data_IF_490392679627
#
_entry.id   IF_490392679627
#
_cell.length_a   1.000
_cell.length_b   1.000
_cell.length_c   1.000
_cell.angle_alpha   90.00
_cell.angle_beta   90.00
_cell.angle_gamma   90.00
#
_symmetry.space_group_name_H-M   'P 1'
#
loop_
_entity.id
_entity.type
_entity.pdbx_description
1 polymer ?
#
# COMPACT_ATOMS: atom_id res chain seq x y z
N UNK A 1 31.51 8.34 8.91
CA UNK A 1 30.91 6.68 9.28
C UNK A 1 31.48 5.68 8.67
N UNK A 2 32.13 4.39 9.37
CA UNK A 2 32.20 3.71 8.81
C UNK A 2 31.43 2.62 7.80
N UNK A 3 32.58 1.80 7.09
CA UNK A 3 31.66 1.11 5.66
C UNK A 3 30.43 -0.23 6.48
N UNK A 4 30.80 -1.08 7.48
CA UNK A 4 29.68 -1.76 7.79
C UNK A 4 28.53 -1.22 9.17
N UNK A 5 28.79 -0.19 9.03
CA UNK A 5 27.76 1.08 9.95
C UNK A 5 27.41 1.01 9.02
N UNK A 6 27.56 2.06 7.78
CA UNK A 6 26.44 2.14 6.89
C UNK A 6 25.80 1.48 6.28
N UNK A 7 26.43 0.17 6.26
CA UNK A 7 25.61 -1.33 5.70
C UNK A 7 24.68 -1.62 6.37
N UNK A 8 24.69 -1.32 7.82
CA UNK A 8 23.65 -1.64 8.96
C UNK A 8 22.55 -0.68 8.74
N UNK A 9 23.14 0.66 9.01
CA UNK A 9 22.10 1.62 8.20
C UNK A 9 21.04 1.88 7.64
N UNK A 10 21.96 1.41 6.11
CA UNK A 10 21.44 1.02 5.34
C UNK A 10 20.28 0.09 5.34
N UNK A 11 20.79 -1.26 5.45
CA UNK A 11 19.47 -1.97 5.58
C UNK A 11 18.44 -2.13 6.64
N UNK A 12 18.61 -1.83 7.84
CA UNK A 12 18.12 -1.16 8.88
C UNK A 12 16.94 -0.36 8.84
N UNK A 13 17.36 0.92 8.03
CA UNK A 13 16.57 2.24 8.28
C UNK A 13 16.06 2.61 6.90
N UNK A 14 16.90 2.58 5.95
CA UNK A 14 16.88 2.96 4.83
C UNK A 14 15.94 1.94 3.82
N UNK A 15 16.16 0.69 3.73
CA UNK A 15 15.64 0.13 2.80
C UNK A 15 14.23 -0.44 3.00
N UNK A 16 14.33 -0.30 4.52
CA UNK A 16 13.06 -0.39 4.93
C UNK A 16 11.38 0.87 4.47
N UNK A 17 12.51 1.48 4.18
CA UNK A 17 11.23 3.46 3.56
C UNK A 17 11.12 3.33 2.49
N UNK A 18 12.09 2.25 1.31
CA UNK A 18 11.69 2.56 0.19
C UNK A 18 11.45 0.79 -0.66
N UNK A 19 9.98 1.13 -0.44
CA UNK A 19 8.84 0.07 -0.99
C UNK A 19 9.79 -0.99 -2.25
N UNK A 20 10.23 -2.09 -1.88
CA UNK A 20 9.83 -3.19 -3.43
C UNK A 20 11.76 -3.06 -3.58
N UNK A 21 12.32 -2.22 -2.72
CA UNK A 21 14.11 -2.41 -2.29
C UNK A 21 14.96 -3.35 -2.37
N UNK A 22 15.99 -3.74 -2.81
CA UNK A 22 16.89 -4.35 -2.31
C UNK A 22 18.66 -4.46 -2.08
N UNK A 23 19.22 -4.57 -1.70
CA UNK A 23 20.44 -4.17 -1.92
C UNK A 23 21.13 -4.96 -2.02
N UNK A 24 21.42 -5.15 -3.49
CA UNK A 24 22.65 -5.75 -4.77
C UNK A 24 24.10 -6.15 -4.76
N UNK A 25 24.41 -5.24 -3.88
CA UNK A 25 26.27 -5.31 -4.31
C UNK A 25 26.69 -3.61 -3.76
N UNK A 26 27.69 -3.86 -4.10
CA UNK A 26 29.02 -2.48 -4.40
C UNK A 26 29.44 -2.66 -5.19
N UNK A 27 29.88 -0.79 -5.44
CA UNK A 27 30.75 -0.87 -6.64
C UNK A 27 31.66 0.35 -6.38
N UNK A 28 32.92 0.63 -6.80
CA UNK A 28 33.83 1.37 -6.89
C UNK A 28 33.15 3.08 -7.13
N UNK A 29 33.61 4.41 -6.22
CA UNK A 29 33.30 5.17 -6.48
C UNK A 29 34.16 6.24 -6.77
N UNK A 30 34.40 7.63 -6.51
CA UNK A 30 34.99 8.39 -6.23
C UNK A 30 34.62 10.01 -5.61
N UNK A 31 35.43 10.78 -5.71
CA UNK A 31 35.21 12.19 -4.98
C UNK A 31 34.31 12.87 -5.78
N UNK A 32 34.52 12.86 -7.35
CA UNK A 32 33.44 13.50 -8.35
C UNK A 32 32.17 13.28 -8.21
N UNK A 33 31.81 11.81 -7.77
CA UNK A 33 30.24 11.41 -7.86
C UNK A 33 29.35 11.61 -7.16
N UNK A 34 28.52 12.20 -7.57
CA UNK A 34 27.33 12.29 -6.00
C UNK A 34 26.95 11.70 -5.00
N UNK A 35 26.41 11.80 -3.49
CA UNK A 35 26.35 10.87 -2.58
C UNK A 35 24.83 10.28 -2.92
N UNK A 36 24.07 10.65 -3.54
CA UNK A 36 22.68 9.78 -4.02
C UNK A 36 23.19 10.13 -5.70
N UNK A 37 22.75 9.20 -6.31
CA UNK A 37 22.88 8.88 -8.00
C UNK A 37 21.59 7.88 -8.67
N UNK A 38 21.43 8.31 -9.31
CA UNK A 38 20.42 7.06 -10.43
C UNK A 38 21.43 6.12 -11.01
N UNK A 39 21.21 5.23 -11.02
CA UNK A 39 22.66 3.87 -11.32
C UNK A 39 21.88 3.19 -12.68
N UNK A 40 22.40 2.41 -13.06
CA UNK A 40 22.02 1.45 -14.35
C UNK A 40 20.60 0.41 -14.36
N UNK A 41 19.62 -0.03 -14.65
CA UNK A 41 18.51 -0.46 -14.72
C UNK A 41 17.83 -0.64 -13.25
N UNK A 42 16.93 0.93 -13.17
CA UNK A 42 16.41 1.11 -12.05
C UNK A 42 17.61 0.60 -10.76
N UNK A 43 18.45 1.24 -10.46
CA UNK A 43 19.41 1.08 -9.47
C UNK A 43 19.33 2.99 -8.73
N UNK A 44 19.81 2.69 -7.82
CA UNK A 44 19.92 3.48 -6.48
C UNK A 44 21.43 3.28 -6.34
N UNK A 45 21.90 4.46 -6.35
CA UNK A 45 23.61 4.43 -5.84
C UNK A 45 23.82 5.18 -4.52
N UNK A 46 24.37 4.95 -3.49
CA UNK A 46 24.62 5.40 -2.20
C UNK A 46 25.40 5.49 -1.71
N UNK A 47 26.56 6.83 -1.20
CA UNK A 47 27.52 6.08 -0.57
C UNK A 47 27.42 7.47 0.78
N UNK A 48 28.48 7.14 1.79
CA UNK A 48 28.13 7.56 3.18
C UNK A 48 28.68 9.73 2.68
N UNK A 49 30.09 9.82 2.20
CA UNK A 49 29.97 10.86 2.02
C UNK A 49 30.73 10.80 0.42
N UNK A 50 31.13 12.33 0.21
CA UNK A 50 32.01 12.15 -1.06
C UNK A 50 32.94 11.51 -0.88
N UNK A 51 33.68 12.23 -0.14
CA UNK A 51 35.23 11.01 -0.17
C UNK A 51 34.97 9.67 -0.28
N UNK A 52 33.96 8.84 0.19
CA UNK A 52 33.69 7.55 -0.04
C UNK A 52 34.58 6.57 -1.29
N UNK A 53 35.50 5.56 -0.80
CA UNK A 53 35.34 5.40 -2.86
C UNK A 53 34.84 3.82 -2.90
N UNK A 54 33.29 3.74 -2.16
CA UNK A 54 32.51 3.03 -2.67
C UNK A 54 31.18 3.42 -2.74
N UNK A 55 30.15 2.69 -3.40
CA UNK A 55 29.17 3.30 -3.25
C UNK A 55 28.33 1.67 -3.19
N UNK A 56 26.82 1.34 -2.71
CA UNK A 56 26.09 1.03 -2.37
C UNK A 56 25.00 0.56 -3.30
N UNK A 57 24.69 -0.08 -4.19
CA UNK A 57 23.54 -0.24 -5.08
C UNK A 57 22.40 -1.16 -4.52
N UNK A 58 21.18 -0.13 -4.46
CA UNK A 58 20.27 -0.38 -4.17
C UNK A 58 19.28 -0.71 -5.21
N UNK A 59 18.78 -1.82 -5.74
CA UNK A 59 17.63 -1.78 -6.99
C UNK A 59 16.25 -2.21 -6.47
N UNK A 60 15.43 -2.32 -7.39
CA UNK A 60 14.02 -2.40 -7.07
C UNK A 60 13.31 -3.04 -8.61
N UNK A 61 12.21 -2.89 -8.75
CA UNK A 61 11.59 -3.66 -10.00
C UNK A 61 11.16 -2.23 -11.10
N UNK A 62 11.10 -0.88 -10.49
CA UNK A 62 10.82 0.22 -11.47
C UNK A 62 11.50 0.93 -11.16
N UNK A 63 12.08 2.30 -12.12
CA UNK A 63 12.86 3.49 -11.49
C UNK A 63 12.60 4.38 -10.37
N UNK A 64 13.40 4.95 -9.30
CA UNK A 64 13.14 5.74 -8.34
C UNK A 64 12.50 6.93 -8.75
N UNK A 65 11.61 7.57 -8.03
CA UNK A 65 11.45 9.22 -8.58
C UNK A 65 11.94 9.90 -7.64
N UNK A 66 12.01 10.98 -8.54
CA UNK A 66 12.84 12.37 -8.16
C UNK A 66 12.82 12.65 -6.74
N UNK A 67 11.31 12.68 -5.97
CA UNK A 67 11.22 13.28 -4.42
C UNK A 67 11.77 11.35 -3.92
N UNK A 68 12.18 10.28 -4.17
CA UNK A 68 12.62 9.50 -3.31
C UNK A 68 14.16 9.86 -3.46
N UNK A 69 14.41 9.90 -4.32
CA UNK A 69 16.46 10.54 -4.55
C UNK A 69 16.19 11.70 -3.52
N UNK A 70 15.62 12.70 -3.64
CA UNK A 70 15.44 14.24 -2.75
C UNK A 70 15.43 13.98 -1.29
N UNK A 71 14.44 12.99 -0.53
CA UNK A 71 14.54 12.22 0.28
C UNK A 71 15.48 11.64 0.78
N UNK A 72 16.39 10.64 -0.13
CA UNK A 72 17.86 10.02 -0.04
C UNK A 72 18.54 11.20 0.68
N UNK A 73 18.61 12.27 -0.43
CA UNK A 73 19.64 13.22 -0.33
C UNK A 73 19.71 14.05 1.18
N UNK A 74 18.65 14.25 1.28
CA UNK A 74 18.34 14.32 2.97
C UNK A 74 18.51 13.62 4.43
N UNK A 75 18.17 12.32 4.15
CA UNK A 75 18.62 11.30 5.21
C UNK A 75 20.07 11.21 5.13
N UNK A 76 20.78 11.02 4.32
CA UNK A 76 22.06 10.85 4.24
C UNK A 76 23.31 12.11 4.74
N UNK A 77 22.28 13.57 4.43
CA UNK A 77 22.44 14.72 5.14
C UNK A 77 22.59 14.67 6.73
N UNK A 78 21.49 14.25 7.11
CA UNK A 78 20.84 14.27 8.81
C UNK A 78 21.88 12.59 9.31
N UNK A 79 21.74 12.08 8.53
CA UNK A 79 22.77 10.64 8.76
C UNK A 79 23.83 11.17 8.94
N UNK A 80 24.84 11.64 8.32
CA UNK A 80 26.24 12.39 8.53
C UNK A 80 26.36 13.57 9.78
N UNK A 81 25.34 14.17 9.57
CA UNK A 81 25.35 15.44 10.86
C UNK A 81 25.18 14.37 12.08
N UNK A 82 24.67 13.50 12.51
CA UNK A 82 24.93 12.54 13.53
C UNK A 82 25.56 11.55 13.53
N UNK A 83 26.32 11.13 12.75
CA UNK A 83 27.97 10.67 12.84
C UNK A 83 28.90 11.83 13.23
N UNK A 84 29.09 12.64 13.14
CA UNK A 84 30.15 13.85 13.19
C UNK A 84 29.75 14.06 15.13
N UNK A 85 28.94 13.30 15.68
CA UNK A 85 29.28 12.80 17.15
C UNK A 85 30.03 12.12 17.70
N UNK A 86 31.10 12.74 18.75
CA UNK A 86 31.69 11.83 18.80
C UNK A 86 31.01 11.23 20.39
N UNK A 87 31.82 9.87 20.73
CA UNK A 87 31.59 9.42 22.17
C UNK A 87 30.41 9.10 22.16
N UNK A 88 29.36 9.05 21.36
CA UNK A 88 27.93 8.61 21.67
C UNK A 88 27.55 6.66 21.72
N UNK A 89 27.09 6.58 22.92
CA UNK A 89 26.84 4.74 22.92
C UNK A 89 26.24 4.65 21.70
N UNK A 90 26.54 3.40 21.67
CA UNK A 90 25.47 2.89 20.24
C UNK A 90 23.71 2.68 20.02
N UNK A 91 23.69 2.35 21.57
CA UNK A 91 22.10 2.76 21.68
C UNK A 91 21.58 3.95 21.18
N UNK A 92 22.04 4.64 21.66
CA UNK A 92 21.88 6.45 21.85
C UNK A 92 21.60 6.99 20.20
N UNK A 93 23.33 6.29 19.69
CA UNK A 93 23.08 6.66 18.06
C UNK A 93 22.39 6.09 17.37
N UNK A 94 21.62 4.88 17.38
CA UNK A 94 20.66 4.21 16.84
C UNK A 94 19.29 5.32 16.75
N UNK A 95 18.78 5.38 18.41
CA UNK A 95 17.69 6.61 18.25
C UNK A 95 17.99 7.91 17.73
N UNK A 96 19.08 8.33 18.01
CA UNK A 96 19.42 9.71 17.01
C UNK A 96 18.95 9.33 15.50
N UNK A 97 19.76 8.25 14.88
CA UNK A 97 19.40 7.93 13.36
C UNK A 97 18.41 7.52 13.08
N UNK A 98 17.42 7.34 14.23
CA UNK A 98 15.83 7.24 13.19
C UNK A 98 15.08 8.70 13.85
N UNK A 99 15.61 9.51 14.15
CA UNK A 99 14.50 10.39 14.37
C UNK A 99 15.75 11.48 13.24
N UNK A 100 16.63 11.30 12.93
CA UNK A 100 17.21 12.14 12.06
C UNK A 100 16.15 11.52 10.27
N UNK A 101 16.14 10.08 9.89
CA UNK A 101 15.00 9.95 9.29
C UNK A 101 13.77 10.45 9.05
N UNK A 102 13.19 10.56 10.09
CA UNK A 102 11.88 11.79 11.00
C UNK A 102 12.57 12.93 10.07
N UNK A 103 13.54 13.48 10.77
CA UNK A 103 13.72 15.31 9.97
C UNK A 103 13.89 14.60 9.08
N UNK A 104 14.18 14.21 7.94
CA UNK A 104 14.74 14.14 6.63
C UNK A 104 13.10 14.16 5.88
N UNK A 105 12.31 13.08 6.70
CA UNK A 105 11.18 13.10 5.74
C UNK A 105 9.99 14.07 5.79
N UNK A 106 10.02 15.01 7.39
CA UNK A 106 9.46 16.37 7.27
C UNK A 106 10.15 17.46 6.22
N UNK A 107 11.18 17.46 6.12
CA UNK A 107 12.71 18.42 5.17
C UNK A 107 11.88 17.93 3.71
N UNK A 108 11.91 16.96 3.83
CA UNK A 108 11.50 16.11 1.93
C UNK A 108 9.79 17.05 1.47
N UNK A 109 8.83 17.30 2.46
CA UNK A 109 7.60 17.26 2.75
C UNK A 109 7.15 18.84 2.47
N UNK A 110 8.10 19.62 3.62
CA UNK A 110 8.24 21.03 4.12
C UNK A 110 9.36 21.68 3.98
N UNK A 111 9.98 21.55 3.24
CA UNK A 111 11.31 22.30 3.19
C UNK A 111 11.40 23.28 4.18
N UNK A 112 10.35 24.74 3.77
CA UNK A 112 10.05 25.86 4.58
C UNK A 112 9.58 25.78 6.07
N UNK A 113 8.85 24.57 6.30
CA UNK A 113 8.57 24.72 7.67
C UNK A 113 8.73 23.28 8.64
N UNK A 114 10.13 22.91 8.06
CA UNK A 114 10.37 21.55 8.46
C UNK A 114 10.52 21.33 10.06
N UNK A 115 10.98 22.53 10.59
CA UNK A 115 11.43 22.49 12.33
C UNK A 115 9.67 22.30 12.54
N UNK A 116 8.65 23.08 12.42
CA UNK A 116 6.99 23.03 12.66
C UNK A 116 6.63 21.69 12.19
N UNK A 117 6.82 21.05 11.33
CA UNK A 117 6.50 19.49 11.16
C UNK A 117 6.94 18.36 11.68
N UNK A 118 8.25 18.75 11.91
CA UNK A 118 8.93 17.67 12.93
C UNK A 118 8.03 17.79 14.15
N UNK A 119 8.11 19.47 15.07
CA UNK A 119 7.18 19.16 16.09
C UNK A 119 6.01 19.01 16.36
N UNK A 120 5.27 18.76 15.06
CA UNK A 120 4.03 18.09 15.10
C UNK A 120 3.69 16.97 15.03
N UNK A 121 4.65 15.84 13.96
CA UNK A 121 4.66 14.72 13.91
C UNK A 121 5.41 14.36 15.61
N UNK A 122 6.17 14.96 16.03
CA UNK A 122 6.73 14.62 17.26
C UNK A 122 5.91 14.52 18.33
N UNK A 123 4.58 15.09 18.28
CA UNK A 123 3.38 15.37 19.32
C UNK A 123 2.29 14.62 18.76
N UNK A 124 2.23 14.29 17.74
CA UNK A 124 1.45 13.28 17.53
C UNK A 124 1.55 12.15 17.19
N UNK A 125 3.20 11.46 17.37
CA UNK A 125 3.72 10.07 17.55
C UNK A 125 3.44 9.99 19.36
N UNK A 126 3.90 11.12 20.40
CA UNK A 126 3.49 10.79 21.74
C UNK A 126 2.01 10.34 21.81
N UNK A 127 1.19 11.10 20.88
CA UNK A 127 -0.20 10.94 21.44
C UNK A 127 -0.77 9.44 20.86
N UNK A 128 0.00 9.12 19.70
CA UNK A 128 -0.59 7.52 19.22
C UNK A 128 0.23 6.61 20.19
N UNK A 129 0.56 6.52 21.42
CA UNK A 129 1.61 5.64 22.20
C UNK A 129 0.28 5.70 23.69
N UNK A 130 -0.79 7.01 23.87
CA UNK A 130 -1.43 7.16 24.36
C UNK A 130 -2.45 6.66 24.33
N UNK A 131 -3.65 6.33 25.67
CA UNK A 131 -5.36 6.24 25.13
C UNK A 131 -5.81 7.43 26.33
N UNK A 132 -7.22 7.73 25.43
CA UNK A 132 -8.07 8.52 26.37
C UNK A 132 -9.15 8.18 26.47
N UNK A 133 -10.05 8.07 27.71
CA UNK A 133 -11.13 7.49 27.81
C UNK A 133 -10.93 5.66 27.56
N UNK A 134 -9.93 5.10 27.68
CA UNK A 134 -9.57 4.00 27.04
C UNK A 134 -9.38 3.85 25.61
N UNK A 135 -9.81 4.93 24.38
CA UNK A 135 -9.86 4.56 23.38
C UNK A 135 -8.11 5.22 22.74
N UNK A 136 -8.14 4.60 21.57
CA UNK A 136 -7.00 5.39 20.98
C UNK A 136 -7.35 6.51 19.86
N UNK A 137 -6.45 7.90 20.38
CA UNK A 137 -6.62 8.74 19.67
C UNK A 137 -6.26 9.07 18.22
N UNK A 138 -7.16 9.42 17.99
CA UNK A 138 -6.98 10.25 16.05
C UNK A 138 -7.01 11.49 15.91
N UNK A 139 -6.43 12.02 15.27
CA UNK A 139 -6.15 14.18 14.99
C UNK A 139 -5.62 13.61 13.70
N UNK A 140 -6.12 15.16 13.69
CA UNK A 140 -5.95 15.79 12.09
C UNK A 140 -4.81 17.43 12.25
N UNK A 141 -4.05 17.27 11.20
CA UNK A 141 -3.29 18.33 11.57
C UNK A 141 -3.22 18.84 9.90
N UNK A 142 -3.53 20.39 9.75
CA UNK A 142 -3.01 20.88 8.28
C UNK A 142 -2.04 22.02 8.36
N UNK A 143 -0.93 21.62 8.03
CA UNK A 143 0.44 22.21 8.06
C UNK A 143 0.32 23.46 7.06
N UNK A 144 -0.09 24.86 6.88
CA UNK A 144 -0.05 25.76 5.60
C UNK A 144 1.16 26.26 5.52
N UNK A 145 2.30 26.17 4.27
CA UNK A 145 3.50 25.67 4.15
C UNK A 145 3.93 27.42 3.47
N UNK A 146 2.49 28.24 3.10
CA UNK A 146 2.51 29.49 2.58
C UNK A 146 3.37 30.83 3.01
N UNK A 147 3.87 31.26 2.35
CA UNK A 147 4.99 32.55 3.04
C UNK A 147 4.09 33.92 3.58
N UNK A 148 3.15 33.19 4.67
CA UNK A 148 2.53 34.11 5.46
C UNK A 148 2.79 34.55 6.74
N UNK A 149 3.88 35.23 7.25
CA UNK A 149 4.64 35.17 8.64
C UNK A 149 3.73 36.04 9.32
N UNK A 150 2.41 35.42 9.61
CA UNK A 150 1.45 36.04 10.70
C UNK A 150 2.18 35.34 11.97
N UNK A 151 2.72 36.20 13.22
CA UNK A 151 2.49 36.25 14.04
C UNK A 151 1.17 35.51 14.91
N UNK A 152 0.72 34.12 15.35
CA UNK A 152 -0.52 34.23 15.65
C UNK A 152 0.09 34.07 17.12
N UNK A 153 -1.56 34.32 18.77
CA UNK A 153 -1.16 34.10 19.98
C UNK A 153 -1.10 33.05 20.40
N UNK A 154 -1.13 31.60 19.55
CA UNK A 154 -0.83 30.49 19.96
C UNK A 154 -0.05 29.83 19.32
N UNK A 155 0.98 29.04 19.71
CA UNK A 155 1.83 28.10 18.76
C UNK A 155 1.53 26.48 19.03
N UNK A 156 1.96 25.73 18.26
CA UNK A 156 1.20 24.25 18.61
C UNK A 156 2.24 23.54 19.96
N UNK A 157 3.42 23.91 20.76
CA UNK A 157 3.53 23.86 21.82
C UNK A 157 3.30 23.98 23.12
N UNK A 158 2.22 24.67 22.39
CA UNK A 158 1.88 25.35 24.05
C UNK A 158 0.31 24.59 24.41
N UNK A 159 0.04 24.31 23.13
CA UNK A 159 -1.20 23.67 22.96
C UNK A 159 -1.54 21.82 22.70
N UNK A 160 -0.14 21.11 21.87
CA UNK A 160 -0.02 19.97 21.58
C UNK A 160 0.00 19.39 22.95
N UNK A 161 0.31 19.68 24.02
CA UNK A 161 0.32 19.10 25.34
C UNK A 161 -0.96 18.84 26.10
N UNK A 162 -1.73 19.56 26.17
CA UNK A 162 -2.81 19.32 26.66
C UNK A 162 -3.91 18.38 26.39
N UNK A 163 -4.80 17.75 26.97
CA UNK A 163 -5.51 16.54 26.96
C UNK A 163 -7.19 17.08 25.86
N UNK A 164 -7.57 18.34 26.29
CA UNK A 164 -8.49 18.58 25.48
C UNK A 164 -8.26 18.61 23.71
N UNK A 165 -6.77 18.65 23.56
CA UNK A 165 -6.60 19.34 22.53
C UNK A 165 -6.76 17.85 21.52
N UNK A 166 -6.77 16.66 21.85
CA UNK A 166 -7.13 15.05 21.81
C UNK A 166 -8.56 14.99 20.85
N UNK A 167 -9.18 15.85 21.29
CA UNK A 167 -10.59 15.92 20.71
C UNK A 167 -11.32 16.37 20.42
N UNK A 168 -10.54 17.39 19.53
CA UNK A 168 -11.10 18.61 18.68
C UNK A 168 -10.67 18.48 16.81
N UNK A 169 -10.40 16.69 17.00
CA UNK A 169 -10.33 16.34 15.52
C UNK A 169 -10.45 14.99 15.53
N UNK A 170 -11.17 15.10 13.71
CA UNK A 170 -11.32 13.01 13.70
C UNK A 170 -10.19 12.86 12.81
N UNK A 171 -9.74 13.45 12.68
CA UNK A 171 -8.55 13.09 11.41
C UNK A 171 -8.57 12.32 10.11
N UNK A 172 -10.14 12.70 9.80
CA UNK A 172 -10.33 12.23 8.28
C UNK A 172 -11.39 13.27 7.89
N UNK A 173 -12.44 13.99 8.41
CA UNK A 173 -13.16 14.64 8.23
C UNK A 173 -12.89 16.68 8.62
N UNK A 174 -12.41 16.33 9.68
CA UNK A 174 -11.71 17.33 10.85
C UNK A 174 -10.49 17.82 11.00
N UNK A 175 -9.86 18.80 11.04
CA UNK A 175 -8.75 19.19 10.82
C UNK A 175 -8.08 20.39 11.87
N UNK A 176 -7.07 20.63 12.95
CA UNK A 176 -7.05 22.00 13.38
C UNK A 176 -5.49 22.57 12.01
N UNK A 177 -5.38 23.83 11.91
CA UNK A 177 -4.56 24.30 11.16
C UNK A 177 -3.54 25.08 11.34
N UNK A 178 -2.39 24.82 11.08
CA UNK A 178 -1.48 25.84 11.46
C UNK A 178 -0.68 26.54 10.30
N UNK A 179 -0.45 27.40 10.39
CA UNK A 179 1.17 28.31 9.50
C UNK A 179 2.10 27.58 9.63
N UNK A 180 3.12 27.84 8.57
CA UNK A 180 4.61 27.66 8.59
C UNK A 180 5.65 27.44 9.78
N UNK A 181 5.48 28.66 10.53
CA UNK A 181 5.68 28.95 11.57
C UNK A 181 5.24 28.09 13.05
N UNK A 182 4.43 27.49 12.87
CA UNK A 182 3.41 26.83 14.02
C UNK A 182 2.14 27.54 14.55
N UNK A 183 1.78 28.54 14.19
CA UNK A 183 0.94 29.36 14.95
C UNK A 183 -0.38 29.09 14.32
N UNK A 184 -1.29 28.80 15.30
CA UNK A 184 -3.02 28.18 15.32
C UNK A 184 -3.57 29.48 14.19
N UNK A 185 -3.94 29.03 12.82
CA UNK A 185 -4.67 30.04 12.03
C UNK A 185 -5.84 29.31 11.72
N UNK A 186 -6.82 27.84 12.45
CA UNK A 186 -7.89 27.76 12.34
C UNK A 186 -8.23 25.93 12.60
N UNK A 187 -9.79 25.96 12.25
CA UNK A 187 -10.10 24.57 12.09
C UNK A 187 -10.72 24.35 10.52
N UNK A 188 -10.72 23.60 10.17
CA UNK A 188 -10.95 23.04 8.75
C UNK A 188 -11.93 21.70 9.23
N UNK A 189 -12.93 22.18 8.20
CA UNK A 189 -13.83 20.66 8.08
C UNK A 189 -13.96 20.67 6.47
N UNK A 190 -14.05 19.07 6.36
CA UNK A 190 -13.39 18.98 4.81
C UNK A 190 -14.67 18.17 4.49
N UNK A 191 -16.28 18.69 4.48
CA UNK A 191 -17.02 18.11 3.91
C UNK A 191 -17.63 18.22 2.99
N UNK A 192 -16.74 19.55 2.69
CA UNK A 192 -16.78 19.87 0.31
C UNK A 192 -15.62 20.55 -0.09
N UNK A 193 -14.84 19.43 -0.05
CA UNK A 193 -13.56 19.25 -1.13
C UNK A 193 -14.01 19.72 -2.32
N UNK A 194 -13.38 19.83 -3.06
CA UNK A 194 -13.49 20.47 -4.70
C UNK A 194 -12.57 18.61 -5.34
N UNK A 195 -13.37 17.73 -5.68
CA UNK A 195 -13.09 16.87 -6.85
C UNK A 195 -11.50 16.68 -7.36
N UNK A 196 -10.99 16.59 -6.55
CA UNK A 196 -9.62 16.57 -7.34
C UNK A 196 -8.87 14.87 -6.86
N UNK A 197 -8.42 14.18 -8.25
CA UNK A 197 -7.87 13.41 -8.82
C UNK A 197 -7.26 12.80 -7.33
N UNK A 198 -6.99 12.26 -6.64
CA UNK A 198 -6.14 11.40 -5.52
C UNK A 198 -5.80 9.87 -5.24
N UNK A 199 -4.72 9.68 -4.76
CA UNK A 199 -4.29 8.46 -4.31
C UNK A 199 -3.73 8.53 -2.92
N UNK A 200 -5.28 7.73 -1.92
CA UNK A 200 -4.67 7.90 -0.28
C UNK A 200 -6.02 6.71 -0.41
N UNK A 201 -5.66 6.35 0.99
CA UNK A 201 -6.78 5.47 1.59
C UNK A 201 -8.30 5.96 1.61
N UNK A 202 -9.49 5.41 1.44
CA UNK A 202 -10.36 5.68 1.28
C UNK A 202 -11.50 6.77 2.06
N UNK A 203 -10.91 6.61 3.30
CA UNK A 203 -11.07 7.61 4.58
C UNK A 203 -10.82 8.45 4.65
N UNK A 204 -9.27 8.71 4.03
CA UNK A 204 -8.79 10.02 4.28
C UNK A 204 -8.50 11.04 2.59
N UNK A 205 -9.58 10.67 1.80
CA UNK A 205 -9.45 10.82 0.36
C UNK A 205 -9.83 12.13 0.54
N UNK A 206 -10.78 13.09 1.79
CA UNK A 206 -10.96 14.42 1.43
C UNK A 206 -10.04 15.02 1.81
N UNK A 207 -9.09 14.58 3.15
CA UNK A 207 -7.41 15.43 3.40
C UNK A 207 -6.58 15.55 2.18
N UNK A 208 -6.51 14.26 1.88
CA UNK A 208 -5.70 14.53 0.49
C UNK A 208 -5.69 15.40 -0.64
N UNK A 209 -7.25 15.03 -1.12
CA UNK A 209 -7.88 16.30 -2.10
C UNK A 209 -7.72 17.81 -1.48
N UNK A 210 -7.86 17.77 -0.03
CA UNK A 210 -7.40 19.32 0.41
C UNK A 210 -6.07 19.86 0.36
N UNK A 211 -5.00 19.09 0.08
CA UNK A 211 -3.24 19.03 0.37
C UNK A 211 -2.71 19.15 -1.05
N UNK A 212 -2.93 20.19 -1.61
CA UNK A 212 -2.45 20.51 -2.82
C UNK A 212 -1.04 21.10 -2.74
N UNK A 213 -0.35 21.72 -3.20
CA UNK A 213 1.13 22.46 -3.43
C UNK A 213 1.45 23.42 -1.87
N UNK A 214 0.49 24.00 -1.05
CA UNK A 214 0.84 24.66 -0.23
C UNK A 214 0.08 24.62 0.77
N UNK A 215 -0.44 23.16 1.39
CA UNK A 215 -0.72 22.38 2.47
C UNK A 215 -0.37 21.06 2.44
N UNK A 216 0.21 20.44 3.70
CA UNK A 216 -0.03 19.55 3.96
C UNK A 216 -0.26 18.50 5.17
N UNK A 217 -1.19 17.61 5.06
CA UNK A 217 -1.80 17.04 5.96
C UNK A 217 -1.27 16.14 6.71
N UNK A 218 -1.52 16.44 7.96
CA UNK A 218 -0.03 14.92 8.85
C UNK A 218 -1.94 14.40 9.91
N UNK A 219 -2.01 13.06 9.40
CA UNK A 219 -3.38 12.63 10.47
C UNK A 219 -2.47 11.29 11.48
N UNK A 220 -3.41 11.16 12.75
CA UNK A 220 -2.93 10.02 13.20
C UNK A 220 -4.71 9.06 13.49
N UNK A 221 -4.48 8.27 13.06
CA UNK A 221 -5.51 7.09 12.39
C UNK A 221 -5.79 6.16 14.01
N UNK A 222 -6.89 6.11 14.25
CA UNK A 222 -6.94 4.89 15.17
C UNK A 222 -5.87 3.91 15.56
N UNK A 223 -5.45 3.65 14.47
CA UNK A 223 -4.67 2.13 14.57
C UNK A 223 -3.52 2.65 14.95
N UNK A 224 -3.09 3.74 15.60
CA UNK A 224 -1.67 4.18 15.50
C UNK A 224 -0.70 4.97 14.43
N UNK A 225 -1.01 4.50 13.30
CA UNK A 225 -0.86 5.14 12.18
C UNK A 225 -0.33 6.60 12.22
N UNK A 226 0.42 7.15 11.81
CA UNK A 226 0.60 8.47 11.40
C UNK A 226 0.84 8.78 9.70
N UNK A 227 0.17 9.16 9.20
CA UNK A 227 -0.71 9.90 7.49
C UNK A 227 0.04 11.13 7.19
N UNK A 228 1.04 11.22 6.29
CA UNK A 228 1.54 12.58 5.64
C UNK A 228 0.71 12.89 4.47
N UNK A 229 0.22 13.68 3.92
CA UNK A 229 -1.00 13.88 2.72
C UNK A 229 -0.05 15.13 1.94
N UNK A 230 0.28 15.10 0.84
CA UNK A 230 0.60 16.61 0.38
C UNK A 230 0.47 16.04 -1.46
N UNK A 231 -0.08 17.50 -2.14
CA UNK A 231 0.10 16.97 -3.60
C UNK A 231 -0.91 16.36 -4.23
N UNK A 232 -1.82 16.19 -3.08
CA UNK A 232 -3.19 15.54 -3.41
C UNK A 232 -3.27 13.64 -2.79
N UNK A 233 -1.72 13.16 -2.90
CA UNK A 233 -1.43 11.79 -2.29
C UNK A 233 -1.31 11.83 -0.85
N UNK A 234 -1.64 10.43 -0.41
CA UNK A 234 -0.49 10.21 0.62
C UNK A 234 0.84 10.14 -0.06
N UNK A 235 1.93 10.80 1.44
CA UNK A 235 3.31 10.17 0.53
C UNK A 235 4.06 9.39 1.35
N UNK A 236 3.95 9.27 2.73
CA UNK A 236 4.15 9.06 4.02
C UNK A 236 3.44 8.40 4.85
N UNK A 237 3.68 7.22 5.66
CA UNK A 237 3.23 6.46 6.36
C UNK A 237 3.95 6.47 7.49
N UNK A 238 3.75 6.34 8.82
CA UNK A 238 4.38 5.80 9.70
C UNK A 238 4.04 4.70 10.54
N UNK A 239 3.83 3.32 10.21
CA UNK A 239 3.49 2.08 10.47
C UNK A 239 4.36 1.93 11.53
N UNK A 240 3.57 0.84 12.43
CA UNK A 240 4.04 -0.18 13.70
C UNK A 240 5.74 0.71 14.15
N UNK A 241 5.85 2.12 14.11
CA UNK A 241 7.52 3.12 14.23
C UNK A 241 8.19 3.01 12.90
N UNK A 242 7.69 2.56 11.35
CA UNK A 242 8.98 2.74 11.00
C UNK A 242 8.22 3.55 9.68
N UNK A 243 8.81 4.36 8.89
CA UNK A 243 8.35 5.36 8.25
C UNK A 243 8.52 4.47 6.52
N UNK A 244 7.17 4.55 6.03
CA UNK A 244 7.29 3.76 4.75
C UNK A 244 6.77 5.22 3.44
N UNK A 245 7.66 4.92 1.97
CA UNK A 245 7.14 5.92 1.05
C UNK A 245 6.42 5.38 0.30
N UNK A 246 5.25 5.99 -0.15
CA UNK A 246 4.49 5.31 -0.76
C UNK A 246 4.44 5.87 -2.62
N UNK A 247 5.27 4.81 -3.28
CA UNK A 247 5.53 5.54 -4.86
C UNK A 247 4.42 4.57 -5.28
N UNK A 248 2.69 5.37 -5.40
CA UNK A 248 1.52 4.54 -5.98
C UNK A 248 1.63 4.26 -7.54
N UNK A 249 1.94 5.34 -8.22
CA UNK A 249 2.59 5.10 -9.66
C UNK A 249 3.05 3.99 -10.18
N UNK A 250 4.28 3.59 -9.31
CA UNK A 250 5.05 2.56 -9.67
C UNK A 250 4.07 1.26 -9.57
N UNK A 251 3.43 0.50 -7.89
CA UNK A 251 2.75 -0.09 -8.21
C UNK A 251 1.81 -0.07 -8.92
N UNK A 252 1.01 0.98 -9.37
CA UNK A 252 -0.16 0.43 -10.12
C UNK A 252 0.85 0.20 -12.00
N UNK A 253 1.73 0.68 -12.36
CA UNK A 253 2.54 0.43 -13.12
C UNK A 253 3.49 -0.93 -13.08
N UNK A 254 3.23 -1.88 -12.04
CA UNK A 254 3.92 -3.08 -11.76
C UNK A 254 2.56 -4.19 -11.77
N UNK A 255 1.29 -3.44 -11.62
CA UNK A 255 0.10 -4.25 -11.77
C UNK A 255 -0.43 -4.31 -13.65
N UNK A 256 0.81 -3.71 -14.05
CA UNK A 256 0.62 -4.12 -16.07
C UNK A 256 1.18 -5.22 -16.37
N UNK A 257 1.07 -6.47 -16.79
CA UNK A 257 1.89 -7.11 -17.80
C UNK A 257 2.33 -6.92 -18.83
N UNK A 258 3.57 -7.43 -19.56
CA UNK A 258 3.65 -6.37 -20.20
C UNK A 258 3.55 -6.53 -22.05
N UNK A 259 2.23 -7.56 -21.76
CA UNK A 259 1.68 -7.65 -23.05
C UNK A 259 0.23 -7.51 -23.13
N UNK A 260 -0.47 -6.92 -22.56
CA UNK A 260 -2.16 -7.00 -22.23
C UNK A 260 -1.68 -5.30 -22.20
N UNK A 261 -3.32 -4.73 -22.82
CA UNK A 261 -3.88 -3.54 -22.57
C UNK A 261 -4.75 -4.02 -21.66
N UNK A 262 -3.92 -4.28 -20.42
CA UNK A 262 -4.63 -3.64 -19.20
C UNK A 262 -5.29 -2.38 -18.93
N UNK A 263 -6.35 -1.84 -18.87
CA UNK A 263 -7.01 0.00 -18.72
C UNK A 263 -6.32 -0.27 -17.40
N UNK A 264 -5.82 1.08 -17.13
CA UNK A 264 -5.10 1.84 -16.19
C UNK A 264 -6.20 1.59 -14.96
N UNK A 265 -7.27 2.09 -15.60
CA UNK A 265 -8.08 2.29 -14.68
C UNK A 265 -8.43 1.29 -13.58
N UNK A 266 -8.62 -0.18 -14.37
CA UNK A 266 -8.60 -1.45 -13.25
C UNK A 266 -7.61 -1.13 -12.45
N UNK A 267 -6.14 -1.39 -12.95
CA UNK A 267 -5.10 -1.44 -12.21
C UNK A 267 -5.04 -0.34 -10.80
N UNK A 268 -5.57 1.27 -11.55
CA UNK A 268 -5.78 1.35 -10.13
C UNK A 268 -6.90 1.37 -9.09
N UNK A 269 -7.81 1.00 -9.28
CA UNK A 269 -8.76 0.11 -8.46
C UNK A 269 -8.46 -0.61 -7.96
N UNK A 270 -7.80 -1.83 -8.34
CA UNK A 270 -7.41 -2.91 -7.54
C UNK A 270 -6.61 -2.20 -6.64
N UNK A 271 -5.61 -1.62 -6.77
CA UNK A 271 -4.49 -1.03 -6.30
C UNK A 271 -5.33 -0.03 -4.99
N UNK A 272 -6.15 0.95 -5.57
CA UNK A 272 -7.02 1.42 -4.15
C UNK A 272 -7.78 0.87 -3.38
N UNK A 273 -8.31 -0.27 -3.57
CA UNK A 273 -8.74 -1.21 -2.52
C UNK A 273 -7.42 -2.06 -1.88
N UNK A 274 -6.63 -2.37 -2.62
CA UNK A 274 -5.50 -2.90 -1.86
C UNK A 274 -5.59 -1.97 -0.36
N UNK A 275 -4.97 -0.94 -1.02
CA UNK A 275 -4.82 0.61 0.08
C UNK A 275 -5.81 0.50 1.19
N UNK A 276 -7.27 0.35 0.50
CA UNK A 276 -8.24 0.60 1.71
C UNK A 276 -8.34 -0.37 2.52
N UNK A 277 -8.22 -1.76 2.31
CA UNK A 277 -8.17 -3.39 3.05
C UNK A 277 -6.82 -3.07 4.28
N UNK A 278 -5.70 -2.06 3.41
CA UNK A 278 -4.68 -2.66 4.54
C UNK A 278 -4.80 -1.27 5.25
N UNK A 279 -5.02 -0.40 5.19
CA UNK A 279 -5.70 0.84 6.14
C UNK A 279 -6.44 0.67 7.40
N UNK A 280 -7.52 -0.50 6.96
CA UNK A 280 -8.52 -0.81 7.85
C UNK A 280 -7.86 -1.85 8.28
N UNK A 281 -7.10 -2.57 7.89
CA UNK A 281 -6.34 -3.97 8.66
C UNK A 281 -7.72 -4.73 8.55
N UNK A 282 -8.22 -4.91 7.84
CA UNK A 282 -8.90 -5.95 7.40
C UNK A 282 -8.74 -7.51 6.47
N UNK A 283 -7.37 -7.25 5.82
CA UNK A 283 -6.66 -8.09 5.17
C UNK A 283 -7.61 -8.07 3.87
N UNK A 284 -7.33 -9.50 2.73
CA UNK A 284 -7.79 -9.76 1.68
C UNK A 284 -7.07 -10.09 0.33
N UNK A 285 -7.19 -11.21 -0.14
CA UNK A 285 -6.90 -11.38 -1.40
C UNK A 285 -7.59 -11.38 -2.86
N UNK A 286 -6.36 -10.36 -3.44
CA UNK A 286 -7.00 -10.49 -4.94
C UNK A 286 -6.20 -10.91 -6.26
N UNK A 287 -6.85 -11.44 -7.11
CA UNK A 287 -6.16 -11.79 -8.25
C UNK A 287 -6.42 -10.80 -9.44
N UNK A 288 -5.86 -10.53 -10.09
CA UNK A 288 -6.42 -10.02 -11.70
C UNK A 288 -5.19 -10.48 -12.75
N UNK A 289 -6.30 -11.46 -13.08
CA UNK A 289 -5.78 -12.18 -14.35
C UNK A 289 -5.15 -11.59 -16.06
N UNK A 290 -4.76 -12.22 -16.07
CA UNK A 290 -4.08 -12.10 -17.85
C UNK A 290 -4.75 -12.14 -18.67
N UNK A 291 -5.41 -12.12 -19.50
CA UNK A 291 -5.80 -12.26 -20.68
C UNK A 291 -6.03 -13.80 -21.44
N UNK A 292 -7.20 -14.16 -21.34
CA UNK A 292 -7.38 -16.04 -21.65
C UNK A 292 -6.39 -16.41 -20.45
N UNK A 293 -6.27 -16.02 -19.39
CA UNK A 293 -5.80 -17.59 -18.35
C UNK A 293 -7.07 -17.95 -17.09
N UNK A 294 -7.81 -17.29 -17.68
CA UNK A 294 -9.34 -17.30 -16.52
C UNK A 294 -9.84 -18.90 -16.80
N UNK A 295 -9.62 -19.49 -17.70
CA UNK A 295 -10.29 -21.28 -17.78
C UNK A 295 -8.93 -22.27 -16.85
N UNK A 296 -7.70 -21.74 -16.79
CA UNK A 296 -6.81 -22.22 -15.80
C UNK A 296 -7.15 -21.84 -14.28
N UNK A 297 -7.59 -20.84 -13.95
CA UNK A 297 -8.14 -19.91 -12.74
C UNK A 297 -9.48 -20.57 -12.21
N UNK A 298 -10.57 -21.34 -12.94
CA UNK A 298 -11.42 -21.68 -12.78
C UNK A 298 -11.32 -23.06 -12.45
N UNK A 299 -10.27 -23.76 -12.52
CA UNK A 299 -9.37 -25.15 -12.08
C UNK A 299 -9.82 -24.68 -10.47
N UNK A 300 -9.17 -23.88 -9.35
CA UNK A 300 -9.11 -23.29 -8.14
C UNK A 300 -10.25 -22.93 -7.50
N UNK A 301 -11.52 -22.24 -8.34
CA UNK A 301 -12.62 -22.08 -7.86
C UNK A 301 -13.86 -22.97 -7.82
N UNK A 302 -14.46 -23.12 -6.71
CA UNK A 302 -15.43 -23.53 -6.78
C UNK A 302 -16.73 -22.79 -7.93
N UNK A 303 -17.69 -24.18 -8.31
CA UNK A 303 -18.59 -23.51 -9.37
C UNK A 303 -19.83 -22.29 -8.51
N UNK A 304 -19.95 -23.02 -7.27
CA UNK A 304 -21.16 -22.25 -5.87
C UNK A 304 -20.58 -20.61 -6.26
N UNK A 305 -18.96 -19.90 -6.25
CA UNK A 305 -18.01 -18.96 -5.96
C UNK A 305 -18.06 -18.03 -7.14
N UNK A 306 -18.87 -18.69 -8.45
CA UNK A 306 -18.92 -18.11 -9.35
C UNK A 306 -20.18 -17.19 -9.43
N UNK A 307 -19.48 -15.48 -10.10
CA UNK A 307 -20.65 -14.59 -10.14
C UNK A 307 -21.17 -14.54 -11.21
N UNK A 308 -20.41 -14.57 -12.73
CA UNK A 308 -20.52 -14.40 -13.87
C UNK A 308 -20.95 -15.56 -14.61
N UNK A 309 -22.01 -15.39 -15.16
CA UNK A 309 -22.54 -16.98 -16.22
C UNK A 309 -21.77 -16.99 -16.59
N UNK A 310 -20.79 -16.36 -17.96
CA UNK A 310 -19.79 -16.52 -18.88
C UNK A 310 -19.50 -17.69 -17.99
N UNK A 311 -18.60 -17.07 -16.89
CA UNK A 311 -17.38 -17.82 -16.24
C UNK A 311 -18.09 -19.16 -16.33
N UNK A 312 -19.26 -19.31 -15.50
CA UNK A 312 -20.06 -20.73 -14.80
C UNK A 312 -19.83 -21.65 -15.94
N UNK A 313 -20.37 -21.12 -16.95
CA UNK A 313 -20.96 -22.02 -18.69
C UNK A 313 -19.16 -22.74 -18.59
N UNK A 314 -18.03 -22.03 -19.11
CA UNK A 314 -16.78 -22.28 -19.39
C UNK A 314 -16.31 -23.36 -18.26
N UNK A 315 -16.55 -23.06 -16.88
CA UNK A 315 -16.20 -23.93 -15.91
C UNK A 315 -16.85 -25.36 -16.22
N UNK A 316 -18.46 -25.19 -16.22
CA UNK A 316 -19.32 -26.03 -16.46
C UNK A 316 -18.71 -27.32 -17.52
N UNK A 317 -18.18 -26.44 -18.91
CA UNK A 317 -17.69 -27.27 -20.00
C UNK A 317 -16.35 -27.81 -19.68
N UNK A 318 -15.45 -27.06 -18.85
CA UNK A 318 -13.80 -28.32 -18.29
C UNK A 318 -14.32 -29.29 -17.84
N UNK A 319 -15.33 -29.33 -16.62
CA UNK A 319 -15.52 -29.75 -15.82
C UNK A 319 -16.72 -31.35 -15.98
N UNK A 320 -16.96 -30.72 -17.38
CA UNK A 320 -17.42 -32.35 -18.27
C UNK A 320 -16.55 -32.99 -19.13
N UNK A 321 -15.80 -32.25 -19.80
CA UNK A 321 -14.43 -32.42 -20.45
C UNK A 321 -13.86 -33.43 -19.69
N UNK A 322 -13.65 -33.16 -19.01
CA UNK A 322 -12.61 -33.78 -17.32
C UNK A 322 -12.89 -35.16 -16.84
N UNK A 323 -14.28 -34.90 -16.84
CA UNK A 323 -15.13 -36.40 -16.32
C UNK A 323 -15.32 -37.28 -17.06
N UNK A 324 -15.55 -36.78 -18.57
CA UNK A 324 -15.60 -38.52 -19.73
C UNK A 324 -14.33 -38.83 -19.98
N UNK A 325 -13.08 -37.74 -19.74
CA UNK A 325 -11.82 -38.66 -19.59
C UNK A 325 -11.40 -39.63 -18.73
N UNK A 326 -11.65 -39.28 -17.60
CA UNK A 326 -11.75 -40.26 -16.42
C UNK A 326 -12.72 -41.00 -16.59
N UNK A 327 -12.36 -42.72 -16.26
CA UNK A 327 -12.95 -43.98 -16.99
C UNK A 327 -13.54 -44.25 -15.61
N UNK A 328 -14.48 -43.96 -14.65
CA UNK A 328 -15.00 -44.06 -13.91
C UNK A 328 -16.56 -43.10 -14.13
N UNK A 329 -17.58 -44.06 -14.50
CA UNK A 329 -18.62 -44.15 -14.97
C UNK A 329 -20.04 -43.09 -14.13
N UNK A 330 -19.40 -43.91 -12.70
CA UNK A 330 -20.27 -43.08 -11.78
C UNK A 330 -19.93 -41.81 -11.41
N UNK A 331 -18.61 -41.21 -11.25
CA UNK A 331 -18.27 -39.86 -11.42
C UNK A 331 -18.78 -39.01 -12.10
N UNK A 332 -19.11 -39.42 -13.90
CA UNK A 332 -19.20 -38.67 -14.36
C UNK A 332 -20.74 -38.10 -14.51
N UNK A 333 -21.85 -39.07 -13.79
CA UNK A 333 -23.15 -39.26 -14.11
C UNK A 333 -23.18 -38.04 -13.03
N UNK A 334 -22.24 -38.22 -11.95
CA UNK A 334 -22.71 -36.67 -10.76
C UNK A 334 -21.84 -36.07 -11.22
N UNK A 335 -21.39 -35.41 -12.02
CA UNK A 335 -21.00 -34.40 -12.45
C UNK A 335 -21.96 -33.73 -13.52
N UNK A 336 -22.54 -34.64 -14.55
CA UNK A 336 -23.56 -34.09 -14.98
C UNK A 336 -24.65 -33.66 -14.46
N UNK A 337 -24.80 -34.80 -14.08
CA UNK A 337 -26.37 -33.96 -12.80
C UNK A 337 -26.37 -32.65 -12.25
N UNK A 338 -25.00 -32.53 -11.44
CA UNK A 338 -24.76 -31.07 -10.73
C UNK A 338 -24.66 -29.88 -11.85
N UNK A 339 -24.14 -30.26 -13.19
CA UNK A 339 -23.67 -28.84 -14.21
C UNK A 339 -25.16 -29.05 -15.02
N UNK A 340 -26.14 -30.46 -14.79
CA UNK A 340 -27.67 -30.12 -15.28
C UNK A 340 -28.12 -28.33 -15.39
N UNK A 341 -28.48 -28.25 -14.40
CA UNK A 341 -29.01 -27.34 -14.45
C UNK A 341 -28.54 -25.64 -15.23
N UNK A 342 -28.83 -24.86 -15.77
CA UNK A 342 -28.49 -23.32 -16.36
C UNK A 342 -28.32 -22.27 -15.14
N UNK A 343 -27.37 -21.63 -15.40
CA UNK A 343 -26.50 -20.31 -14.16
C UNK A 343 -27.32 -20.35 -13.10
N UNK A 344 -28.63 -20.15 -13.42
CA UNK A 344 -29.95 -19.34 -12.72
C UNK A 344 -30.47 -20.29 -11.64
N UNK A 345 -30.87 -21.61 -12.68
CA UNK A 345 -31.66 -22.40 -11.60
C UNK A 345 -30.24 -23.07 -10.62
N UNK A 346 -29.00 -23.26 -11.80
CA UNK A 346 -27.82 -23.50 -10.73
C UNK A 346 -27.59 -23.30 -9.16
N UNK A 347 -27.75 -21.14 -9.35
CA UNK A 347 -27.29 -21.14 -8.42
C UNK A 347 -28.82 -20.94 -7.00
N UNK A 348 -30.05 -20.86 -7.67
CA UNK A 348 -31.63 -21.48 -6.63
C UNK A 348 -30.91 -23.16 -5.94
N UNK A 349 -30.86 -23.53 -6.67
CA UNK A 349 -30.69 -25.01 -6.28
C UNK A 349 -29.91 -25.84 -5.28
N UNK A 350 -28.74 -24.85 -5.83
CA UNK A 350 -27.76 -24.79 -5.01
C UNK A 350 -27.12 -24.30 -3.62
N UNK A 351 -28.05 -23.12 -3.21
CA UNK A 351 -28.63 -22.77 -2.49
C UNK A 351 -27.49 -21.51 -2.53
N UNK A 352 -26.34 -20.92 -3.46
CA UNK A 352 -25.49 -19.96 -3.28
C UNK A 352 -25.67 -18.79 -3.16
N UNK A 353 -26.71 -18.62 -2.24
CA UNK A 353 -26.87 -17.26 -1.85
C UNK A 353 -25.65 -15.80 -1.37
N UNK A 354 -24.90 -16.56 -1.23
CA UNK A 354 -23.41 -15.52 -1.30
C UNK A 354 -23.67 -14.67 -2.66
N UNK A 355 -23.04 -16.25 -3.51
CA UNK A 355 -22.97 -15.53 -5.08
C UNK A 355 -23.64 -14.78 -5.62
N UNK A 356 -25.10 -14.93 -5.30
CA UNK A 356 -26.79 -14.09 -5.98
C UNK A 356 -26.84 -13.16 -4.88
N UNK A 357 -26.49 -12.80 -4.17
CA UNK A 357 -26.26 -11.58 -3.41
C UNK A 357 -25.64 -10.28 -3.76
N UNK A 358 -24.27 -11.23 -3.81
CA UNK A 358 -23.31 -10.27 -4.74
C UNK A 358 -23.20 -9.98 -5.74
N UNK A 359 -24.06 -10.87 -6.80
CA UNK A 359 -24.16 -10.87 -8.49
C UNK A 359 -25.75 -9.58 -7.99
N UNK A 360 -26.40 -9.29 -7.34
CA UNK A 360 -27.44 -8.48 -7.06
C UNK A 360 -26.66 -6.98 -6.88
N UNK A 361 -25.75 -7.28 -5.75
CA UNK A 361 -25.28 -5.99 -5.29
C UNK A 361 -24.26 -4.87 -6.76
N UNK A 362 -23.19 -5.75 -7.27
CA UNK A 362 -22.37 -5.80 -8.32
C UNK A 362 -23.15 -5.40 -9.81
N UNK A 363 -24.54 -5.57 -10.17
CA UNK A 363 -25.46 -5.58 -10.69
C UNK A 363 -24.75 -5.40 -12.25
N UNK A 364 -23.87 -6.45 -12.39
CA UNK A 364 -22.82 -6.89 -13.40
C UNK A 364 -21.68 -5.53 -14.39
N UNK A 365 -21.44 -4.61 -13.34
CA UNK A 365 -20.60 -3.50 -13.36
C UNK A 365 -19.27 -4.51 -13.15
N UNK A 366 -18.63 -3.55 -13.82
CA UNK A 366 -16.69 -4.09 -13.86
C UNK A 366 -16.11 -3.42 -12.63
N UNK A 367 -14.73 -4.30 -12.10
CA UNK A 367 -14.27 -4.05 -10.81
C UNK A 367 -14.60 -2.30 -10.41
N UNK A 368 -13.88 -1.86 -11.28
CA UNK A 368 -13.28 -0.39 -11.82
C UNK A 368 -14.76 0.96 -11.79
N UNK A 369 -15.66 0.27 -11.61
CA UNK A 369 -16.65 1.16 -12.29
C UNK A 369 -17.66 0.61 -10.89
N UNK A 370 -17.36 -0.01 -9.86
CA UNK A 370 -18.19 0.45 -8.93
C UNK A 370 -17.58 0.54 -7.74
N UNK A 371 -18.54 1.22 -6.49
CA UNK A 371 -17.91 2.09 -6.11
C UNK A 371 -17.05 1.91 -4.41
N UNK A 372 -16.48 2.42 -4.29
CA UNK A 372 -14.90 2.20 -3.58
C UNK A 372 -14.69 1.50 -2.40
N UNK A 373 -15.72 2.01 -2.10
CA UNK A 373 -16.33 1.19 -0.45
C UNK A 373 -16.85 0.26 -0.09
N UNK A 374 -17.52 -0.25 -1.83
CA UNK A 374 -18.14 -1.31 -2.10
C UNK A 374 -16.72 -2.65 -2.60
N UNK A 375 -15.73 -1.62 -3.27
CA UNK A 375 -14.84 -2.86 -3.46
C UNK A 375 -14.22 -3.61 -2.28
N UNK A 376 -13.90 -2.49 -0.94
CA UNK A 376 -12.96 -2.77 -0.04
C UNK A 376 -13.53 -3.69 0.69
N UNK A 377 -15.03 -3.66 0.93
CA UNK A 377 -16.25 -4.86 1.38
C UNK A 377 -15.95 -6.01 1.04
N UNK A 378 -16.00 -6.48 -0.43
CA UNK A 378 -15.68 -6.75 -1.00
C UNK A 378 -15.31 -7.69 -1.04
N UNK A 379 -13.66 -7.31 -1.27
CA UNK A 379 -12.16 -7.94 -0.94
C UNK A 379 -11.99 -8.47 0.52
N UNK A 380 -12.21 -7.67 1.48
CA UNK A 380 -12.06 -7.76 2.70
C UNK A 380 -13.13 -9.30 3.20
N UNK A 381 -13.93 -9.24 2.72
CA UNK A 381 -14.57 -11.45 2.56
C UNK A 381 -13.92 -12.14 2.88
N UNK A 382 -13.88 -12.79 3.40
CA UNK A 382 -12.98 -13.97 3.40
C UNK A 382 -12.86 -15.01 2.41
N UNK A 383 -11.59 -15.56 2.10
CA UNK A 383 -11.26 -15.98 0.65
C UNK A 383 -10.65 -15.15 -0.17
N UNK A 384 -10.89 -15.12 -1.62
CA UNK A 384 -10.06 -14.99 -2.51
C UNK A 384 -11.08 -13.93 -3.98
N UNK A 385 -10.57 -12.80 -3.97
CA UNK A 385 -11.58 -11.88 -5.18
C UNK A 385 -10.66 -11.82 -6.84
N UNK A 386 -11.12 -12.54 -7.69
CA UNK A 386 -10.99 -12.78 -8.76
C UNK A 386 -11.49 -11.91 -9.55
N UNK A 387 -11.16 -11.24 -10.03
CA UNK A 387 -11.21 -10.32 -11.42
C UNK A 387 -10.30 -10.64 -12.37
N UNK A 388 -11.21 -10.50 -14.08
CA UNK A 388 -10.80 -11.40 -15.40
C UNK A 388 -9.65 -9.51 -15.85
N UNK A 389 -9.27 -9.94 -16.63
CA UNK A 389 -8.46 -8.88 -17.56
C UNK A 389 -9.26 -7.39 -17.93
N UNK A 390 -10.54 -7.58 -18.18
CA UNK A 390 -11.24 -6.81 -19.09
C UNK A 390 -12.23 -5.85 -17.53
N UNK A 391 -11.58 -6.77 -16.33
CA UNK A 391 -12.65 -6.14 -14.88
C UNK A 391 -13.57 -6.97 -14.20
N UNK A 392 -14.04 -7.78 -15.42
CA UNK A 392 -15.27 -8.83 -14.67
C UNK A 392 -15.26 -9.07 -13.53
N UNK A 393 -15.76 -9.28 -12.66
CA UNK A 393 -16.11 -10.00 -11.21
C UNK A 393 -16.24 -11.46 -11.63
N UNK A 394 -14.98 -12.42 -11.49
CA UNK A 394 -14.96 -13.62 -11.89
C UNK A 394 -15.95 -14.44 -10.31
N UNK A 395 -15.27 -14.48 -8.93
CA UNK A 395 -15.65 -14.75 -8.06
C UNK A 395 -15.07 -13.42 -7.04
N UNK A 396 -16.05 -13.52 -5.47
CA UNK A 396 -15.41 -12.91 -4.28
C UNK A 396 -15.75 -13.62 -2.90
N UNK A 397 -14.41 -13.75 -2.09
CA UNK A 397 -15.16 -14.44 -1.19
C UNK A 397 -14.54 -15.62 -1.42
N UNK A 398 -14.19 -15.93 -2.25
CA UNK A 398 -13.79 -17.51 -2.88
C UNK A 398 -12.72 -18.72 -2.16
N UNK A 399 -13.29 -19.52 -2.06
CA UNK A 399 -12.15 -20.45 -1.01
C UNK A 399 -11.37 -21.41 -2.05
N UNK A 400 -9.92 -20.77 -2.15
CA UNK A 400 -9.61 -22.11 -3.70
C UNK A 400 -8.84 -23.24 -3.03
N UNK A 401 -9.09 -24.15 -4.12
CA UNK A 401 -8.50 -25.54 -4.11
C UNK A 401 -7.03 -25.25 -4.33
N UNK A 402 -6.35 -25.43 -3.30
CA UNK A 402 -4.63 -25.37 -3.58
C UNK A 402 -4.31 -26.95 -3.51
N UNK A 403 -2.92 -26.97 -3.76
CA UNK A 403 -2.55 -28.02 -3.52
C UNK A 403 -1.77 -27.81 -2.41
N UNK A 404 -2.01 -29.76 -1.49
CA UNK A 404 -1.07 -29.86 -0.06
C UNK A 404 0.21 -29.64 -0.44
N UNK A 405 0.87 -29.06 1.07
CA UNK A 405 2.17 -28.89 0.81
C UNK A 405 3.06 -27.63 1.18
N UNK A 406 1.92 -26.08 0.50
CA UNK A 406 2.52 -25.00 0.53
C UNK A 406 2.76 -24.15 1.97
N UNK A 407 4.25 -23.91 1.90
CA UNK A 407 4.97 -23.34 2.89
C UNK A 407 3.96 -22.19 3.48
N UNK A 408 3.37 -21.88 3.99
CA UNK A 408 3.21 -20.31 5.00
C UNK A 408 1.58 -20.69 4.96
N UNK A 409 1.05 -19.32 5.69
CA UNK A 409 -0.53 -19.47 6.26
C UNK A 409 -1.65 -19.36 4.71
N UNK A 410 -2.45 -19.86 4.65
CA UNK A 410 -3.43 -19.72 3.91
C UNK A 410 -3.53 -18.85 2.74
N UNK A 411 -3.70 -17.64 2.93
CA UNK A 411 -3.65 -16.15 2.17
C UNK A 411 -2.30 -16.48 1.30
N UNK A 412 -1.05 -16.61 2.25
CA UNK A 412 0.24 -16.34 1.06
C UNK A 412 -0.15 -17.29 0.00
N UNK A 413 -0.41 -18.57 0.51
CA UNK A 413 -0.38 -20.11 -0.08
C UNK A 413 -1.26 -19.45 -1.79
N UNK A 414 -2.47 -19.36 -1.20
CA UNK A 414 -3.34 -18.75 -2.26
C UNK A 414 -2.79 -17.94 -3.00
N UNK A 415 -2.56 -16.79 -3.22
CA UNK A 415 -1.68 -15.56 -3.79
C UNK A 415 -0.66 -16.00 -4.37
N UNK A 416 0.20 -17.07 -3.92
CA UNK A 416 1.40 -17.32 -4.74
C UNK A 416 1.13 -18.58 -5.82
N UNK A 417 -0.29 -19.36 -5.55
CA UNK A 417 -0.54 -20.31 -6.56
C UNK A 417 -1.18 -19.38 -7.76
N UNK A 418 -2.17 -18.84 -7.41
CA UNK A 418 -2.86 -17.81 -8.51
C UNK A 418 -1.74 -16.94 -9.16
N UNK A 419 -0.88 -16.04 -8.79
CA UNK A 419 0.44 -15.83 -9.35
C UNK A 419 0.54 -16.47 -10.75
N UNK A 420 0.56 -17.40 -10.75
CA UNK A 420 0.77 -17.94 -12.35
C UNK A 420 -0.27 -17.87 -13.88
N UNK A 421 -1.74 -17.46 -13.61
CA UNK A 421 -2.60 -16.72 -13.91
C UNK A 421 -2.64 -15.31 -14.67
N UNK A 422 -1.61 -14.77 -13.53
CA UNK A 422 -1.77 -13.15 -13.73
C UNK A 422 -1.24 -12.09 -12.70
N UNK A 423 -1.20 -11.66 -11.96
CA UNK A 423 -0.86 -10.17 -10.22
C UNK A 423 -1.89 -10.79 -9.68
N UNK A 424 -0.81 -11.61 -8.38
CA UNK A 424 -2.03 -11.47 -6.96
C UNK A 424 -1.56 -10.43 -6.01
N UNK A 425 -2.40 -10.55 -5.58
CA UNK A 425 -1.53 -9.47 -4.16
C UNK A 425 -2.59 -10.17 -3.02
N UNK A 426 -1.75 -9.80 -1.75
CA UNK A 426 -2.11 -10.36 -0.63
C UNK A 426 -1.88 -8.82 0.04
N UNK A 427 -3.16 -8.43 0.47
CA UNK A 427 -3.29 -8.11 1.87
C UNK A 427 -3.29 -9.03 3.25
N UNK A 428 -3.01 -8.55 4.23
CA UNK A 428 -2.65 -8.88 5.74
C UNK A 428 -2.99 -8.51 6.30
N UNK A 429 -4.06 -8.77 6.92
CA UNK A 429 -4.49 -7.99 8.70
C UNK A 429 -3.72 -7.22 9.21
N UNK A 430 -2.35 -6.96 8.74
CA UNK A 430 -1.35 -6.55 10.10
C UNK A 430 -0.85 -4.87 9.15
N UNK A 431 -1.64 -4.80 7.91
CA UNK A 431 -1.57 -3.75 7.00
C UNK A 431 -0.37 -4.09 5.89
N UNK A 432 0.34 -4.74 5.48
CA UNK A 432 1.20 -5.31 4.82
C UNK A 432 0.68 -5.80 3.35
N UNK A 433 0.70 -5.43 2.22
CA UNK A 433 0.66 -5.22 1.02
C UNK A 433 1.88 -6.28 0.02
N UNK A 434 1.40 -7.53 -0.43
CA UNK A 434 2.66 -7.83 -0.99
C UNK A 434 1.91 -8.34 -2.64
N UNK A 435 2.56 -8.01 -3.52
CA UNK A 435 2.29 -8.20 -5.26
C UNK A 435 3.01 -8.81 -5.37
N UNK A 436 2.63 -10.40 -6.11
CA UNK A 436 3.05 -11.97 -6.55
C UNK A 436 2.99 -11.81 -8.20
N UNK A 437 3.85 -12.04 -8.87
CA UNK A 437 4.19 -12.55 -10.32
C UNK A 437 4.59 -14.06 -10.77
N UNK A 438 4.88 -14.87 -11.67
CA UNK A 438 5.59 -15.91 -12.15
C UNK A 438 6.91 -15.30 -12.71
N UNK A 439 7.63 -16.04 -13.20
CA UNK A 439 8.73 -15.62 -13.79
C UNK A 439 8.67 -16.71 -15.00
N UNK A 440 10.02 -16.73 -15.84
CA UNK A 440 9.57 -17.48 -17.20
C UNK A 440 9.71 -18.87 -16.79
N UNK A 441 10.37 -19.24 -15.63
CA UNK A 441 9.96 -20.93 -15.20
C UNK A 441 9.14 -21.04 -14.25
N UNK A 442 7.62 -20.31 -14.14
CA UNK A 442 6.29 -20.48 -13.60
C UNK A 442 6.98 -20.19 -11.90
N UNK A 443 8.04 -20.07 -11.36
CA UNK A 443 8.13 -19.78 -9.79
C UNK A 443 7.66 -18.26 -9.29
N UNK A 444 6.75 -18.15 -8.34
CA UNK A 444 6.52 -17.15 -7.86
C UNK A 444 6.70 -16.27 -7.29
N UNK A 445 7.39 -14.82 -7.72
CA UNK A 445 7.94 -14.20 -7.48
C UNK A 445 7.48 -12.69 -7.08
N UNK A 446 8.37 -12.50 -5.75
CA UNK A 446 7.36 -11.04 -5.28
C UNK A 446 7.61 -9.90 -6.15
N UNK A 447 6.89 -9.20 -6.41
CA UNK A 447 7.00 -7.78 -7.19
C UNK A 447 6.95 -6.78 -6.74
N UNK A 448 6.42 -6.81 -5.44
CA UNK A 448 6.64 -5.60 -4.57
C UNK A 448 6.10 -6.02 -3.18
N UNK A 449 6.19 -5.56 -2.56
CA UNK A 449 5.64 -4.82 -1.03
C UNK A 449 6.23 -3.28 -0.64
N UNK A 450 4.62 -3.35 -0.11
CA UNK A 450 4.12 -2.03 0.49
C UNK A 450 3.71 -2.13 2.12
N UNK A 451 4.49 -1.51 2.85
CA UNK A 451 4.26 -1.49 4.82
C UNK A 451 3.33 -0.40 4.71
#
# INVERSE_FOLDING_TARGET
>A
MEKEKFYFVVRKLILPLLTGSQLVGEEESNAREAEVALGKQNSLLIKPCKTAEYRLVIKRGRAYQPFEINLLKNILKEINDVSNFEGLDPSYEMGLLEKAIEKAVCDSVASSASSTMLGLVGALSNWSARTYEGKKINFGIILNITDNNEVGPLHYSDMLSSDFFALLSDGKHSFVEFNKDGYLTGYVSLAKVRNYSSIAPYEFNYVARYCGEKKVGIALTENGDLLIFKNHTLMYAKRRGKWNVYSHEEIIQLLSYRTSHSLKEIRRAIYLSAIDCSFNYSGGIIVYLKRDMAEGALAHIDARDILSERYYEIKKRIELEESEKLYNLSSAERTRSFYLPDYEEFMVKNSCYKSECLKQIIDGRKFHEIDRKLREEIIAMDGATIIDFDGTIIAAGAILKIEAGSLGGGRLAAAKDLAKYGVSLKISQDGVIQGFSTDKKNSSKVLFTVS
#
